data_IF_109344429251
#
_entry.id   IF_109344429251
#
_cell.length_a   1.000
_cell.length_b   1.000
_cell.length_c   1.000
_cell.angle_alpha   90.00
_cell.angle_beta   90.00
_cell.angle_gamma   90.00
#
_symmetry.space_group_name_H-M   'P 1'
#
loop_
_entity.id
_entity.type
_entity.pdbx_description
1 polymer ?
#
# COMPACT_ATOMS: atom_id res chain seq x y z
N UNK A 1 18.07 -66.11 -21.46
CA UNK A 1 17.45 -64.61 -20.90
C UNK A 1 18.43 -64.29 -19.81
N UNK A 2 19.29 -63.44 -20.37
CA UNK A 2 20.20 -63.15 -19.74
C UNK A 2 20.78 -61.21 -19.68
N UNK A 3 20.22 -60.69 -18.16
CA UNK A 3 20.32 -59.63 -17.96
C UNK A 3 21.57 -58.66 -17.91
N UNK A 4 21.37 -56.98 -18.90
CA UNK A 4 22.32 -56.36 -19.08
C UNK A 4 22.61 -55.27 -17.46
N UNK A 5 23.40 -55.83 -17.32
CA UNK A 5 24.58 -55.34 -15.63
C UNK A 5 24.41 -53.65 -16.06
N UNK A 6 24.74 -52.85 -14.76
CA UNK A 6 24.89 -51.69 -14.72
C UNK A 6 26.18 -51.34 -14.74
N UNK A 7 26.57 -50.16 -15.91
CA UNK A 7 27.65 -49.76 -15.34
C UNK A 7 27.83 -48.53 -14.61
N UNK A 8 28.89 -48.23 -13.36
CA UNK A 8 28.10 -47.14 -12.34
C UNK A 8 29.78 -45.70 -12.87
N UNK A 9 28.73 -44.82 -13.19
CA UNK A 9 29.53 -43.82 -13.18
C UNK A 9 29.92 -43.21 -12.19
N UNK A 10 31.59 -42.87 -12.15
CA UNK A 10 32.60 -42.22 -11.20
C UNK A 10 33.39 -40.93 -11.59
N UNK A 11 32.39 -40.06 -12.54
CA UNK A 11 33.03 -38.85 -12.74
C UNK A 11 32.55 -37.55 -11.63
N UNK A 12 31.82 -37.67 -10.62
CA UNK A 12 31.24 -36.50 -9.66
C UNK A 12 31.90 -35.95 -8.69
N UNK A 13 33.26 -36.29 -8.30
CA UNK A 13 33.88 -35.92 -7.23
C UNK A 13 34.49 -34.93 -7.06
N UNK A 14 35.29 -33.85 -8.05
CA UNK A 14 35.91 -33.34 -8.45
C UNK A 14 36.04 -32.03 -8.21
N UNK A 15 34.58 -31.48 -9.24
CA UNK A 15 33.82 -30.11 -9.28
C UNK A 15 33.30 -29.47 -7.27
N UNK A 16 33.04 -30.95 -6.34
CA UNK A 16 32.38 -30.08 -5.41
C UNK A 16 33.56 -29.25 -4.40
N UNK A 17 34.90 -29.30 -4.78
CA UNK A 17 36.03 -29.05 -3.95
C UNK A 17 36.41 -27.70 -4.39
N UNK A 18 36.44 -27.27 -5.75
CA UNK A 18 36.59 -25.82 -6.47
C UNK A 18 35.70 -24.67 -6.00
N UNK A 19 33.83 -25.19 -6.09
CA UNK A 19 33.21 -24.38 -5.21
C UNK A 19 32.97 -24.14 -3.89
N UNK A 20 34.20 -24.83 -2.96
CA UNK A 20 33.97 -24.37 -1.71
C UNK A 20 35.14 -22.64 -1.80
N UNK A 21 36.01 -22.99 -2.21
CA UNK A 21 37.20 -22.43 -2.36
C UNK A 21 36.63 -20.61 -2.61
N UNK A 22 35.88 -20.85 -3.93
CA UNK A 22 35.32 -19.71 -4.60
C UNK A 22 34.13 -18.93 -3.02
N UNK A 23 33.63 -19.64 -2.24
CA UNK A 23 32.65 -19.39 -0.96
C UNK A 23 33.41 -18.74 -0.24
N UNK A 24 34.44 -19.51 0.44
CA UNK A 24 35.62 -18.87 1.21
C UNK A 24 36.16 -17.51 1.14
N UNK A 25 36.60 -17.37 -0.69
CA UNK A 25 37.11 -16.23 -0.72
C UNK A 25 35.86 -14.75 -0.81
N UNK A 26 34.79 -15.26 -1.15
CA UNK A 26 33.68 -14.02 -0.91
C UNK A 26 33.29 -13.88 0.19
N UNK A 27 33.78 -14.53 1.45
CA UNK A 27 33.25 -14.29 2.68
C UNK A 27 34.32 -13.86 3.01
N UNK A 28 35.96 -13.78 2.78
CA UNK A 28 36.88 -12.95 3.43
C UNK A 28 36.59 -11.47 2.44
N UNK A 29 36.46 -11.37 1.75
CA UNK A 29 36.09 -10.06 0.71
C UNK A 29 35.03 -9.13 1.61
N UNK A 30 34.19 -9.70 1.52
CA UNK A 30 32.64 -9.18 1.90
C UNK A 30 33.33 -8.62 3.84
N UNK A 31 33.86 -9.20 4.64
CA UNK A 31 34.49 -8.99 5.65
C UNK A 31 35.46 -7.83 5.68
N UNK A 32 36.41 -8.15 5.01
CA UNK A 32 37.40 -7.04 4.61
C UNK A 32 37.12 -5.38 4.38
N UNK A 33 35.60 -5.61 3.16
CA UNK A 33 34.87 -4.34 3.11
C UNK A 33 34.05 -4.11 3.98
N UNK A 34 33.25 -4.72 4.57
CA UNK A 34 32.89 -4.64 6.15
C UNK A 34 33.45 -3.73 6.87
N UNK A 35 34.93 -4.22 7.21
CA UNK A 35 35.87 -3.68 8.39
C UNK A 35 36.22 -2.27 7.85
N UNK A 36 36.78 -2.20 6.43
CA UNK A 36 37.02 -0.52 5.94
C UNK A 36 35.94 0.35 6.29
N UNK A 37 34.34 -0.27 5.83
CA UNK A 37 33.16 0.80 6.62
C UNK A 37 33.53 1.51 7.40
N UNK A 38 33.24 0.32 8.48
CA UNK A 38 33.46 0.64 10.01
C UNK A 38 34.52 1.58 10.31
N UNK A 39 35.79 1.79 9.77
CA UNK A 39 36.93 2.48 9.89
C UNK A 39 36.67 3.65 9.36
N UNK A 40 35.73 3.77 8.21
CA UNK A 40 35.48 5.09 7.61
C UNK A 40 34.84 6.25 8.83
N UNK A 41 33.34 5.38 9.14
CA UNK A 41 32.56 5.88 9.92
C UNK A 41 33.05 6.38 11.78
N UNK A 42 34.33 5.83 12.12
CA UNK A 42 35.17 6.11 13.31
C UNK A 42 36.03 7.26 12.73
N UNK A 43 36.95 7.43 11.90
CA UNK A 43 37.48 8.80 11.65
C UNK A 43 36.34 10.22 11.27
N UNK A 44 35.11 9.53 10.78
CA UNK A 44 34.04 10.67 10.46
C UNK A 44 33.84 11.70 12.03
N UNK A 45 33.41 10.42 12.79
CA UNK A 45 33.02 10.65 14.08
C UNK A 45 34.05 12.03 14.71
N UNK A 46 35.41 11.15 14.72
CA UNK A 46 36.02 11.78 15.24
C UNK A 46 36.86 13.40 14.62
N UNK A 47 36.07 13.69 13.50
CA UNK A 47 36.05 14.80 12.81
C UNK A 47 35.17 15.87 13.45
N UNK A 48 33.87 15.23 13.43
CA UNK A 48 32.93 15.87 14.17
C UNK A 48 33.43 15.99 15.38
N UNK A 49 33.66 15.72 16.08
CA UNK A 49 34.04 16.04 18.07
C UNK A 49 35.44 17.32 17.74
N UNK A 50 36.22 17.09 16.80
CA UNK A 50 37.29 17.75 17.22
C UNK A 50 36.42 19.25 16.42
N UNK A 51 35.77 19.53 15.37
CA UNK A 51 35.05 20.85 15.01
C UNK A 51 34.02 21.09 16.26
N UNK A 52 33.52 20.59 17.29
CA UNK A 52 32.50 21.15 18.59
C UNK A 52 33.73 21.52 19.65
N UNK A 53 34.76 21.35 19.99
CA UNK A 53 35.74 21.70 20.74
C UNK A 53 36.55 23.36 20.05
N UNK A 54 36.63 23.60 18.95
CA UNK A 54 37.40 24.73 18.75
C UNK A 54 35.60 26.21 19.12
N UNK A 55 36.02 27.23 19.94
CA UNK A 55 35.18 28.06 20.36
C UNK A 55 33.74 27.80 21.20
N UNK A 56 33.75 28.30 23.03
CA UNK A 56 33.52 29.58 22.88
C UNK A 56 34.28 30.32 24.09
N UNK A 57 35.27 31.00 24.07
CA UNK A 57 35.54 31.67 25.44
C UNK A 57 35.75 32.97 24.91
N UNK A 58 36.00 33.94 23.79
CA UNK A 58 35.73 35.44 23.94
C UNK A 58 34.68 36.11 23.23
N UNK A 59 33.99 36.44 24.07
CA UNK A 59 32.99 37.61 24.08
C UNK A 59 32.13 38.23 25.65
N UNK A 60 33.14 38.12 26.57
CA UNK A 60 32.72 39.00 27.80
C UNK A 60 34.07 40.11 28.17
N UNK A 61 33.83 41.41 27.74
CA UNK A 61 34.53 42.17 28.17
C UNK A 61 33.99 43.17 26.82
N UNK A 62 33.08 44.33 26.97
CA UNK A 62 33.00 45.43 26.55
C UNK A 62 32.00 45.40 26.18
N UNK A 63 30.78 46.32 27.29
CA UNK A 63 29.80 47.25 27.20
C UNK A 63 28.77 47.70 28.49
N UNK A 64 29.48 47.79 29.55
CA UNK A 64 28.45 48.41 30.67
C UNK A 64 27.73 49.44 30.58
N UNK A 65 28.02 50.14 29.91
CA UNK A 65 27.47 51.75 29.74
C UNK A 65 25.97 52.24 28.94
N UNK A 66 25.47 51.39 28.27
CA UNK A 66 24.39 51.66 27.14
C UNK A 66 23.04 50.63 27.71
N UNK A 67 23.19 49.59 28.59
CA UNK A 67 21.88 48.77 28.97
C UNK A 67 21.35 49.54 30.07
N UNK A 68 22.03 50.94 31.15
CA UNK A 68 20.96 51.81 31.49
C UNK A 68 20.21 52.97 31.33
N UNK A 69 20.51 53.19 29.92
CA UNK A 69 19.39 54.00 29.09
C UNK A 69 18.27 53.39 28.43
N UNK A 70 18.11 52.15 28.01
CA UNK A 70 17.20 51.27 28.11
C UNK A 70 16.15 50.64 28.78
N UNK A 71 16.58 50.49 29.99
CA UNK A 71 15.63 50.61 31.31
C UNK A 71 14.37 51.77 31.35
N UNK A 72 14.74 52.83 31.36
CA UNK A 72 13.92 54.27 32.07
C UNK A 72 12.24 54.35 31.32
N UNK A 73 12.97 53.98 29.54
CA UNK A 73 11.43 53.91 28.90
C UNK A 73 10.55 52.96 28.64
N UNK A 74 10.53 51.87 29.79
CA UNK A 74 9.56 50.61 29.26
C UNK A 74 8.51 50.44 30.40
N UNK A 75 8.28 52.17 31.29
CA UNK A 75 7.24 51.58 31.96
C UNK A 75 5.86 52.23 31.58
N UNK A 76 5.78 53.07 30.97
CA UNK A 76 4.62 53.85 29.95
C UNK A 76 4.72 53.38 28.50
N UNK A 77 4.77 52.81 27.69
CA UNK A 77 3.13 52.47 27.47
C UNK A 77 2.55 51.16 27.38
N UNK A 78 2.58 50.33 28.80
CA UNK A 78 2.32 49.36 29.21
C UNK A 78 0.60 49.17 28.85
N UNK A 79 0.12 50.03 29.84
CA UNK A 79 -0.98 50.52 29.84
C UNK A 79 -2.11 50.85 28.36
N UNK A 80 -0.78 51.62 27.38
CA UNK A 80 -1.44 52.24 26.73
C UNK A 80 -1.67 50.77 25.37
N UNK A 81 -0.73 50.20 25.32
CA UNK A 81 -0.76 48.63 24.65
C UNK A 81 -1.22 47.54 25.05
N UNK A 82 -1.90 47.53 26.03
CA UNK A 82 -3.16 46.60 27.22
C UNK A 82 -4.32 47.39 26.55
N UNK A 83 -4.65 48.61 26.64
CA UNK A 83 -6.12 49.12 25.96
C UNK A 83 -6.39 48.87 25.03
N UNK A 84 -5.38 49.41 23.82
CA UNK A 84 -5.37 49.16 22.44
C UNK A 84 -5.55 48.13 22.01
N UNK A 85 -5.05 46.94 22.54
CA UNK A 85 -4.96 45.04 22.54
C UNK A 85 -6.65 45.21 22.54
N UNK A 86 -6.92 45.69 23.77
CA UNK A 86 -8.56 45.01 24.19
C UNK A 86 -9.22 45.64 23.65
N UNK A 87 -8.99 46.88 22.99
CA UNK A 87 -9.74 47.69 21.89
C UNK A 87 -9.70 46.95 20.20
N UNK A 88 -8.53 46.78 20.56
CA UNK A 88 -8.72 45.71 18.66
C UNK A 88 -9.13 44.50 19.07
N UNK A 89 -8.86 43.49 20.11
CA UNK A 89 -9.54 42.51 20.23
C UNK A 89 -11.79 42.52 19.93
N UNK A 90 -11.88 43.50 20.70
CA UNK A 90 -13.03 44.10 21.23
C UNK A 90 -13.54 44.15 19.00
N UNK A 91 -12.80 44.69 18.47
CA UNK A 91 -13.63 44.87 17.03
C UNK A 91 -13.43 43.91 15.88
N UNK A 92 -12.70 42.60 16.19
CA UNK A 92 -12.10 41.82 15.71
C UNK A 92 -13.01 40.33 15.90
N UNK A 93 -12.99 40.34 17.17
CA UNK A 93 -13.34 38.88 17.52
C UNK A 93 -14.85 38.85 17.68
N UNK A 94 -15.07 37.38 17.30
CA UNK A 94 -16.17 36.32 17.14
C UNK A 94 -17.13 37.00 18.46
N UNK A 95 -18.78 37.33 18.77
CA UNK A 95 -19.65 37.00 20.04
C UNK A 95 -18.98 35.84 20.99
N UNK A 96 -18.64 36.23 22.25
CA UNK A 96 -18.47 35.13 23.03
C UNK A 96 -17.21 34.37 23.12
N UNK A 97 -16.27 34.97 22.25
CA UNK A 97 -14.87 34.61 22.19
C UNK A 97 -14.37 35.61 23.78
N UNK A 98 -14.01 36.68 23.66
CA UNK A 98 -14.04 37.61 25.07
C UNK A 98 -15.36 37.81 26.01
N UNK A 99 -14.31 38.03 27.35
CA UNK A 99 -15.49 38.23 28.56
C UNK A 99 -15.24 39.07 28.49
N UNK A 100 -16.31 40.12 29.23
CA UNK A 100 -16.50 41.62 29.49
C UNK A 100 -15.56 42.38 29.65
N UNK A 101 -14.80 42.20 30.78
CA UNK A 101 -13.75 42.32 31.06
C UNK A 101 -12.20 42.98 29.34
N UNK A 102 -12.76 42.28 28.18
CA UNK A 102 -12.13 42.38 27.29
C UNK A 102 -11.06 41.20 27.15
N UNK A 103 -10.83 40.11 28.18
CA UNK A 103 -10.04 39.11 28.22
C UNK A 103 -10.26 38.00 27.14
N UNK A 104 -9.63 36.88 26.85
CA UNK A 104 -9.88 35.87 25.83
C UNK A 104 -10.49 34.83 26.48
N UNK A 105 -11.68 34.26 26.62
CA UNK A 105 -12.50 33.57 26.79
C UNK A 105 -11.90 32.23 26.52
N UNK A 106 -10.98 31.29 27.10
CA UNK A 106 -10.44 29.88 26.83
C UNK A 106 -11.40 28.88 26.56
N UNK A 107 -12.31 29.26 26.96
CA UNK A 107 -13.48 28.11 27.03
C UNK A 107 -14.40 27.90 25.65
N UNK A 108 -14.37 29.24 24.74
CA UNK A 108 -14.77 29.74 23.19
C UNK A 108 -13.92 28.66 22.24
N UNK A 109 -12.51 28.26 22.88
CA UNK A 109 -11.75 27.25 21.89
C UNK A 109 -11.82 26.28 22.50
N UNK A 110 -12.06 25.89 23.57
CA UNK A 110 -12.02 24.21 23.97
C UNK A 110 -13.20 23.46 22.66
N UNK A 111 -12.77 22.56 22.32
CA UNK A 111 -13.83 21.79 21.60
C UNK A 111 -15.29 21.60 22.51
N UNK A 112 -16.15 22.14 22.00
CA UNK A 112 -17.71 21.91 22.48
C UNK A 112 -18.04 20.28 22.78
N UNK A 113 -18.05 19.84 21.68
CA UNK A 113 -18.09 18.32 21.79
C UNK A 113 -16.63 17.57 21.64
N UNK A 114 -16.21 16.92 22.84
CA UNK A 114 -15.18 15.89 22.89
C UNK A 114 -16.15 14.77 22.59
N UNK A 115 -16.59 14.91 21.21
CA UNK A 115 -17.11 13.14 20.67
C UNK A 115 -16.24 12.50 21.50
N UNK A 116 -16.40 11.40 22.19
CA UNK A 116 -15.36 10.35 22.84
C UNK A 116 -15.96 9.38 20.93
N UNK A 117 -15.31 9.91 20.56
CA UNK A 117 -15.31 8.72 19.29
C UNK A 117 -14.85 7.28 20.34
N UNK A 118 -15.79 6.38 20.61
CA UNK A 118 -15.41 5.15 20.85
C UNK A 118 -14.26 4.72 19.84
N UNK A 119 -13.48 4.72 20.54
CA UNK A 119 -11.90 4.09 19.86
C UNK A 119 -12.50 2.66 19.20
N UNK A 120 -12.88 2.62 17.73
CA UNK A 120 -13.32 1.47 17.15
C UNK A 120 -11.95 1.12 16.20
N UNK A 121 -11.59 -0.39 17.38
CA UNK A 121 -9.88 -0.72 16.75
C UNK A 121 -10.56 -1.82 15.87
N UNK A 122 -9.79 -1.93 14.67
CA UNK A 122 -10.09 -2.76 13.46
C UNK A 122 -9.91 -4.37 14.37
N UNK A 123 -10.15 -4.94 14.44
CA UNK A 123 -9.93 -6.56 15.10
C UNK A 123 -9.72 -7.42 13.88
N UNK A 124 -9.80 -8.81 14.33
CA UNK A 124 -10.04 -10.01 13.37
C UNK A 124 -11.61 -10.02 13.10
N UNK A 125 -12.62 -9.53 13.94
CA UNK A 125 -13.70 -9.89 13.79
C UNK A 125 -14.11 -9.26 11.97
N UNK A 126 -13.84 -7.42 12.15
CA UNK A 126 -13.62 -6.65 11.05
C UNK A 126 -12.90 -7.08 9.73
N UNK A 127 -12.00 -8.09 9.99
CA UNK A 127 -11.17 -8.49 9.00
C UNK A 127 -12.14 -9.33 8.44
N UNK A 128 -12.28 -10.81 9.10
CA UNK A 128 -13.43 -12.10 9.02
C UNK A 128 -14.67 -10.68 7.87
N UNK A 129 -15.27 -9.71 8.22
CA UNK A 129 -16.69 -9.52 8.04
C UNK A 129 -16.19 -8.77 6.52
N UNK A 130 -15.27 -8.43 6.52
CA UNK A 130 -14.72 -7.62 5.36
C UNK A 130 -14.29 -8.67 4.25
N UNK A 131 -13.70 -9.52 4.07
CA UNK A 131 -13.40 -10.73 3.15
C UNK A 131 -15.11 -11.10 3.01
N UNK A 132 -16.11 -11.34 3.62
CA UNK A 132 -17.36 -11.56 3.59
C UNK A 132 -18.14 -10.75 2.54
N UNK A 133 -17.62 -9.18 2.75
CA UNK A 133 -18.28 -8.67 2.30
C UNK A 133 -17.65 -8.30 0.74
N UNK A 134 -15.48 -8.94 0.45
CA UNK A 134 -15.27 -8.59 -0.71
C UNK A 134 -15.86 -9.86 -1.56
N UNK A 135 -16.87 -11.07 -0.79
CA UNK A 135 -16.88 -12.23 -1.63
C UNK A 135 -18.05 -11.71 -2.28
N UNK A 136 -19.28 -11.27 -1.08
CA UNK A 136 -20.40 -11.12 -1.72
C UNK A 136 -20.73 -9.90 -2.35
N UNK A 137 -20.48 -9.07 -3.00
CA UNK A 137 -20.40 -7.36 -3.06
C UNK A 137 -18.89 -7.26 -4.21
N UNK A 138 -18.17 -7.92 -4.11
CA UNK A 138 -16.80 -7.44 -4.70
C UNK A 138 -16.09 -6.01 -4.67
N UNK A 139 -15.13 -5.64 -5.21
CA UNK A 139 -14.48 -4.41 -4.87
C UNK A 139 -15.48 -3.34 -5.48
N UNK A 140 -15.38 -2.11 -5.01
CA UNK A 140 -15.80 -0.67 -5.39
C UNK A 140 -16.91 -0.60 -4.98
N UNK A 141 -18.05 -1.88 -4.39
CA UNK A 141 -19.55 -1.78 -3.72
C UNK A 141 -19.36 -1.53 -2.12
N UNK A 142 -18.41 0.08 -1.79
CA UNK A 142 -17.64 0.22 0.09
C UNK A 142 -19.32 0.32 0.65
N UNK A 143 -20.25 1.19 0.23
CA UNK A 143 -21.09 1.53 1.21
C UNK A 143 -22.12 0.12 1.20
N UNK A 144 -22.38 -0.50 0.50
CA UNK A 144 -23.23 -2.25 0.32
C UNK A 144 -22.03 -2.96 1.56
N UNK A 145 -21.05 -3.11 1.31
CA UNK A 145 -20.17 -3.86 2.52
C UNK A 145 -20.18 -3.03 3.74
N UNK A 146 -19.68 -1.65 4.26
CA UNK A 146 -20.33 -1.17 5.41
C UNK A 146 -21.73 -1.49 5.56
N UNK A 147 -22.80 -1.25 4.99
CA UNK A 147 -24.22 -1.24 5.22
C UNK A 147 -24.41 -2.90 6.28
N UNK A 148 -24.04 -3.90 5.22
CA UNK A 148 -24.20 -5.21 5.57
C UNK A 148 -23.57 -5.84 6.33
N UNK A 149 -22.03 -5.25 6.44
CA UNK A 149 -20.89 -6.46 7.01
C UNK A 149 -20.22 -5.78 8.38
N UNK A 150 -19.78 -4.09 8.03
CA UNK A 150 -19.27 -3.23 8.67
C UNK A 150 -19.81 -2.38 8.93
N UNK A 151 -20.94 -1.97 10.04
CA UNK A 151 -21.65 -1.18 10.30
C UNK A 151 -21.02 0.01 11.25
N UNK A 152 -21.05 1.34 11.17
CA UNK A 152 -19.97 2.57 11.49
C UNK A 152 -18.81 2.39 11.14
N UNK A 153 -18.74 1.89 9.89
CA UNK A 153 -17.31 1.96 9.56
C UNK A 153 -17.64 3.35 7.97
N UNK A 154 -16.78 4.17 7.63
CA UNK A 154 -16.49 4.92 6.56
C UNK A 154 -16.13 3.89 5.10
N UNK A 155 -16.65 3.99 4.53
CA UNK A 155 -16.42 3.62 3.00
C UNK A 155 -14.80 4.15 2.75
N UNK A 156 -14.30 4.77 3.01
CA UNK A 156 -12.59 5.60 2.81
C UNK A 156 -11.70 4.49 3.65
N UNK A 157 -12.19 3.96 4.83
CA UNK A 157 -11.66 2.75 5.86
C UNK A 157 -11.75 1.68 5.65
N UNK A 158 -12.82 1.15 4.57
CA UNK A 158 -12.94 -0.41 4.50
C UNK A 158 -12.22 -0.07 3.12
N UNK A 159 -12.03 0.60 2.16
CA UNK A 159 -11.38 0.54 1.29
C UNK A 159 -10.02 0.77 1.73
N UNK A 160 -9.06 1.40 2.44
CA UNK A 160 -7.71 1.27 2.71
C UNK A 160 -7.54 -0.18 3.31
N UNK A 161 -8.74 -0.76 4.03
CA UNK A 161 -8.12 -1.77 5.01
C UNK A 161 -8.65 -3.31 3.91
N UNK A 162 -9.26 -2.91 3.20
CA UNK A 162 -9.19 -4.00 1.58
C UNK A 162 -8.09 -3.60 0.38
N UNK A 163 -7.29 -2.67 0.39
CA UNK A 163 -6.38 -2.39 -0.14
C UNK A 163 -5.03 -3.54 0.68
N UNK A 164 -5.20 -3.37 2.06
CA UNK A 164 -3.69 -3.61 2.60
C UNK A 164 -4.00 -5.15 2.59
N UNK A 165 -5.58 -5.72 2.43
CA UNK A 165 -5.52 -7.21 2.41
C UNK A 165 -4.88 -7.81 0.71
N UNK A 166 -5.65 -6.67 -0.05
CA UNK A 166 -5.04 -7.43 -1.26
C UNK A 166 -3.35 -6.68 -1.88
N UNK A 167 -3.04 -6.45 -0.78
CA UNK A 167 -1.49 -5.92 -1.11
C UNK A 167 -1.29 -5.09 -2.16
N UNK A 168 -2.26 -4.00 -2.28
CA UNK A 168 -2.48 -3.09 -3.22
C UNK A 168 -2.71 -1.80 -3.43
N UNK A 169 -2.17 -0.78 -3.37
CA UNK A 169 -2.89 0.89 -3.17
C UNK A 169 -4.14 1.04 -4.31
N UNK A 170 -3.89 0.41 -5.76
CA UNK A 170 -4.85 0.95 -6.22
C UNK A 170 -6.03 0.10 -6.89
N UNK A 171 -7.17 -0.35 -6.48
CA UNK A 171 -8.80 -1.37 -6.30
C UNK A 171 -9.00 -1.06 -7.58
N UNK A 172 -8.66 -0.24 -8.46
CA UNK A 172 -9.52 0.26 -9.65
C UNK A 172 -9.23 -1.11 -10.78
N UNK A 173 -8.65 -1.42 -10.48
CA UNK A 173 -7.97 -2.74 -11.71
C UNK A 173 -9.21 -4.02 -11.29
N UNK A 174 -9.46 -3.89 -9.94
CA UNK A 174 -10.41 -5.09 -9.45
C UNK A 174 -12.13 -4.69 -9.20
N UNK A 175 -12.25 -4.03 -10.16
CA UNK A 175 -13.43 -3.21 -9.62
C UNK A 175 -14.38 -4.46 -10.14
N UNK A 176 -15.79 -4.44 -9.14
CA UNK A 176 -16.77 -5.40 -9.36
C UNK A 176 -15.86 -7.17 -9.52
N UNK A 177 -14.22 -7.49 -9.07
CA UNK A 177 -14.02 -8.35 -8.57
C UNK A 177 -14.66 -8.83 -7.35
N UNK A 178 -14.78 -10.25 -7.39
CA UNK A 178 -15.33 -10.73 -5.92
C UNK A 178 -13.84 -11.85 -5.49
N UNK A 179 -13.66 -11.75 -4.17
CA UNK A 179 -12.59 -12.56 -3.60
C UNK A 179 -12.68 -12.94 -2.22
N UNK A 180 -12.76 -14.37 -1.97
CA UNK A 180 -12.75 -15.30 -0.74
C UNK A 180 -11.53 -14.94 -0.20
N UNK A 181 -11.52 -15.44 0.93
CA UNK A 181 -10.65 -15.22 1.61
C UNK A 181 -9.41 -15.77 1.41
N UNK A 182 -8.71 -17.25 0.30
CA UNK A 182 -8.33 -17.77 -0.02
C UNK A 182 -7.51 -17.17 -1.12
N UNK A 183 -8.56 -16.58 -2.25
CA UNK A 183 -7.92 -15.62 -3.65
C UNK A 183 -7.63 -14.55 -3.45
N UNK A 184 -8.02 -13.78 -2.07
CA UNK A 184 -7.74 -12.08 -1.57
C UNK A 184 -5.88 -12.51 -0.99
N UNK A 185 -5.68 -13.68 -0.53
CA UNK A 185 -4.34 -14.06 0.26
C UNK A 185 -3.44 -14.32 -0.98
N UNK A 186 -3.88 -15.07 -1.70
CA UNK A 186 -2.94 -15.53 -3.24
C UNK A 186 -2.62 -14.50 -3.82
N UNK A 187 -3.86 -13.16 -4.36
CA UNK A 187 -3.58 -12.14 -5.31
C UNK A 187 -2.70 -11.16 -3.80
N UNK A 188 -2.92 -11.10 -2.62
CA UNK A 188 -1.39 -10.72 -2.12
C UNK A 188 -0.38 -10.81 -2.34
N UNK A 189 -0.21 -12.45 -2.07
CA UNK A 189 1.52 -12.58 -2.07
C UNK A 189 1.75 -12.42 -4.03
N UNK A 190 0.65 -12.70 -4.97
CA UNK A 190 0.91 -12.65 -6.09
C UNK A 190 1.29 -10.64 -6.60
N UNK A 191 0.52 -9.77 -5.70
CA UNK A 191 1.42 -8.44 -5.45
C UNK A 191 2.28 -8.60 -5.02
N UNK A 192 2.64 -8.86 -4.32
CA UNK A 192 4.13 -9.18 -3.25
C UNK A 192 5.56 -9.15 -4.38
N UNK A 193 5.20 -10.52 -4.92
CA UNK A 193 5.83 -10.80 -6.01
C UNK A 193 6.19 -9.78 -7.02
N UNK A 194 5.10 -9.45 -7.75
CA UNK A 194 5.05 -8.27 -9.21
C UNK A 194 5.68 -6.68 -8.21
N UNK A 195 5.72 -6.89 -7.21
CA UNK A 195 6.13 -5.09 -6.28
C UNK A 195 7.58 -5.44 -5.92
N UNK A 196 8.41 -6.98 -6.03
CA UNK A 196 9.58 -7.23 -5.62
C UNK A 196 9.87 -6.88 -6.70
N UNK A 197 9.75 -7.29 -7.81
CA UNK A 197 10.22 -7.54 -9.68
C UNK A 197 10.01 -6.27 -9.93
N UNK A 198 9.13 -5.62 -9.67
CA UNK A 198 9.23 -4.03 -10.23
C UNK A 198 9.86 -3.06 -9.75
N UNK A 199 10.31 -3.54 -8.45
CA UNK A 199 10.46 -2.56 -7.38
C UNK A 199 9.38 -1.29 -6.98
N UNK A 200 7.93 -1.82 -7.23
CA UNK A 200 6.62 -0.94 -6.62
C UNK A 200 6.89 -1.04 -5.36
N UNK A 201 6.99 -2.33 -4.72
CA UNK A 201 6.28 -2.95 -3.49
C UNK A 201 7.11 -1.52 -1.90
N UNK A 202 6.29 -1.32 -1.23
CA UNK A 202 6.66 -0.26 -0.65
C UNK A 202 5.18 -0.55 0.68
N UNK A 203 5.97 -0.50 2.00
CA UNK A 203 5.04 -0.55 3.29
C UNK A 203 4.16 -2.09 3.56
N UNK A 204 4.18 -3.00 2.60
CA UNK A 204 3.40 -3.68 2.62
C UNK A 204 2.48 -3.38 1.16
N UNK A 205 2.22 -3.08 0.24
CA UNK A 205 1.20 -2.74 -0.71
C UNK A 205 1.97 -2.56 -2.03
N UNK A 206 1.61 -3.07 -3.10
CA UNK A 206 1.87 -2.98 -4.17
C UNK A 206 1.47 -1.18 -4.76
N UNK A 207 2.26 -0.17 -5.42
CA UNK A 207 1.94 1.35 -5.17
C UNK A 207 2.69 1.13 -6.65
N UNK A 208 1.57 2.25 -7.36
CA UNK A 208 1.83 2.49 -8.89
C UNK A 208 2.66 3.45 -9.14
N UNK A 209 3.93 2.75 -10.47
CA UNK A 209 5.54 3.57 -10.99
C UNK A 209 4.64 4.71 -12.32
N UNK A 210 5.83 5.49 -11.92
CA UNK A 210 5.52 6.91 -12.57
C UNK A 210 5.93 6.42 -13.92
N UNK A 211 6.63 5.09 -14.52
CA UNK A 211 6.60 4.67 -15.45
C UNK A 211 5.36 4.05 -16.19
N UNK A 212 4.26 3.83 -15.25
CA UNK A 212 3.24 3.17 -16.13
C UNK A 212 3.66 1.24 -16.03
N UNK A 213 4.31 0.98 -15.56
CA UNK A 213 4.51 -0.41 -15.81
C UNK A 213 3.66 -1.38 -15.21
N UNK A 214 3.25 -0.95 -13.75
CA UNK A 214 1.96 -1.87 -13.48
C UNK A 214 0.74 -1.05 -14.59
N UNK A 215 0.87 -0.33 -14.87
CA UNK A 215 -0.38 0.06 -15.64
C UNK A 215 -0.40 -0.93 -16.82
N UNK A 216 0.58 -1.11 -17.55
CA UNK A 216 0.57 -1.72 -18.87
C UNK A 216 0.65 -3.26 -18.12
N UNK A 217 1.85 -4.43 -17.18
CA UNK A 217 1.19 -5.51 -16.71
C UNK A 217 -0.38 -5.82 -16.47
N UNK A 218 -1.41 -4.85 -15.96
CA UNK A 218 -2.69 -5.57 -15.79
C UNK A 218 -3.55 -5.35 -17.10
N UNK A 219 -3.10 -4.17 -17.80
CA UNK A 219 -3.40 -3.79 -19.26
C UNK A 219 -3.80 -5.24 -20.07
N UNK A 220 -2.47 -5.84 -19.92
CA UNK A 220 -1.74 -6.86 -21.00
C UNK A 220 -1.95 -7.78 -20.29
N UNK A 221 -2.43 -8.12 -19.04
CA UNK A 221 -3.34 -9.42 -18.32
C UNK A 221 -4.63 -9.54 -18.66
N UNK A 222 -5.44 -8.37 -18.50
CA UNK A 222 -6.96 -8.16 -19.20
C UNK A 222 -7.19 -8.44 -20.66
N UNK A 223 -6.18 -7.83 -21.42
CA UNK A 223 -6.19 -8.33 -22.57
C UNK A 223 -6.46 -9.64 -23.11
N UNK A 224 -5.38 -10.02 -22.59
CA UNK A 224 -5.16 -11.63 -22.71
C UNK A 224 -6.05 -12.25 -22.27
N UNK A 225 -6.96 -12.06 -21.10
CA UNK A 225 -8.03 -12.98 -20.29
C UNK A 225 -9.01 -12.63 -21.77
N UNK A 226 -9.61 -11.59 -22.14
CA UNK A 226 -10.63 -11.36 -23.62
C UNK A 226 -10.18 -11.93 -24.47
N UNK A 227 -9.02 -11.99 -24.81
CA UNK A 227 -8.36 -13.30 -25.73
C UNK A 227 -8.83 -14.44 -25.58
N UNK A 228 -8.46 -14.82 -24.80
CA UNK A 228 -8.63 -16.79 -24.29
C UNK A 228 -10.43 -16.52 -24.17
N UNK A 229 -11.09 -15.81 -23.80
CA UNK A 229 -12.84 -15.70 -23.68
C UNK A 229 -13.28 -15.94 -25.13
N UNK A 230 -13.03 -15.03 -26.28
CA UNK A 230 -13.06 -14.91 -27.70
C UNK A 230 -12.51 -16.54 -28.33
N UNK A 231 -11.34 -16.64 -28.12
CA UNK A 231 -10.55 -17.79 -28.59
C UNK A 231 -11.86 -19.07 -28.36
N UNK A 232 -12.38 -18.96 -26.73
CA UNK A 232 -13.06 -20.57 -25.85
C UNK A 232 -14.37 -20.07 -26.89
N UNK A 233 -14.93 -18.96 -27.20
CA UNK A 233 -16.15 -18.87 -27.68
C UNK A 233 -16.10 -18.99 -29.41
N UNK A 234 -14.79 -19.08 -30.22
CA UNK A 234 -14.63 -19.39 -31.36
C UNK A 234 -14.93 -21.19 -31.77
N UNK A 235 -14.07 -21.64 -30.80
CA UNK A 235 -13.98 -23.33 -30.73
C UNK A 235 -15.03 -23.78 -29.96
N UNK A 236 -16.26 -23.09 -29.55
CA UNK A 236 -17.30 -24.21 -28.99
C UNK A 236 -18.19 -24.02 -30.12
N UNK A 237 -18.38 -22.56 -30.81
CA UNK A 237 -18.97 -22.48 -32.16
C UNK A 237 -18.91 -24.00 -32.94
N UNK A 238 -17.35 -23.47 -33.32
CA UNK A 238 -17.18 -24.78 -34.30
C UNK A 238 -17.48 -26.00 -33.74
N UNK A 239 -17.08 -26.34 -32.69
CA UNK A 239 -17.77 -28.14 -31.86
C UNK A 239 -19.42 -28.40 -32.00
N UNK A 240 -19.87 -26.39 -31.66
CA UNK A 240 -21.38 -26.89 -32.05
C UNK A 240 -22.19 -27.46 -33.66
N UNK A 241 -21.54 -26.73 -34.06
CA UNK A 241 -21.49 -26.26 -35.89
C UNK A 241 -21.10 -27.58 -36.17
N UNK A 242 -20.10 -28.73 -36.13
CA UNK A 242 -19.97 -29.99 -36.82
C UNK A 242 -20.80 -30.93 -36.32
N UNK A 243 -21.45 -30.92 -35.00
CA UNK A 243 -22.58 -31.59 -34.40
C UNK A 243 -23.64 -31.24 -35.10
N UNK A 244 -24.32 -30.26 -35.65
CA UNK A 244 -25.56 -29.71 -36.69
C UNK A 244 -25.30 -31.07 -38.17
N UNK A 245 -24.21 -30.26 -38.56
CA UNK A 245 -24.41 -31.68 -39.96
C UNK A 245 -24.05 -32.72 -40.02
N UNK A 246 -24.20 -33.91 -38.96
CA UNK A 246 -23.71 -35.15 -39.02
C UNK A 246 -25.45 -35.75 -38.50
N UNK A 247 -26.30 -35.27 -38.50
CA UNK A 247 -28.04 -35.50 -38.15
C UNK A 247 -28.94 -35.02 -39.72
N UNK A 248 -28.18 -33.92 -40.72
CA UNK A 248 -29.18 -34.45 -42.02
C UNK A 248 -29.00 -35.26 -43.08
N UNK A 249 -28.29 -36.63 -42.91
CA UNK A 249 -27.92 -37.46 -43.85
C UNK A 249 -28.51 -38.85 -43.60
N UNK A 250 -30.22 -38.92 -42.62
CA UNK A 250 -30.97 -39.87 -42.41
C UNK A 250 -32.51 -39.78 -42.92
N UNK A 251 -32.66 -38.48 -43.39
CA UNK A 251 -34.08 -38.64 -44.46
C UNK A 251 -34.00 -38.44 -45.80
N UNK A 252 -33.93 -40.08 -45.98
CA UNK A 252 -33.84 -40.37 -47.31
C UNK A 252 -34.18 -41.97 -47.50
N UNK A 253 -35.51 -42.21 -46.77
CA UNK A 253 -36.32 -43.12 -47.04
C UNK A 253 -37.68 -42.80 -47.59
N UNK A 254 -38.05 -43.19 -48.69
CA UNK A 254 -39.27 -43.18 -49.61
C UNK A 254 -40.38 -44.21 -48.95
N UNK A 255 -41.52 -43.58 -48.08
CA UNK A 255 -42.04 -44.38 -47.56
C UNK A 255 -43.27 -44.34 -48.99
N UNK A 256 -43.03 -45.81 -49.44
CA UNK A 256 -44.04 -46.08 -50.55
C UNK A 256 -45.08 -46.80 -50.21
N UNK A 257 -46.17 -46.46 -50.80
CA UNK A 257 -47.58 -47.13 -50.88
C UNK A 257 -47.82 -48.39 -49.76
N UNK A 258 -49.24 -47.58 -49.50
CA UNK A 258 -50.11 -48.55 -49.81
C UNK A 258 -51.64 -48.23 -49.65
N UNK A 259 -52.13 -48.37 -50.93
CA UNK A 259 -54.00 -49.03 -51.06
C UNK A 259 -54.18 -49.65 -50.33
N UNK A 260 -55.96 -49.65 -49.55
CA UNK A 260 -56.62 -50.53 -49.30
C UNK A 260 -57.34 -50.22 -48.56
N UNK A 261 -58.67 -50.15 -48.69
CA UNK A 261 -59.87 -50.97 -49.20
C UNK A 261 -60.48 -51.36 -47.27
N UNK A 262 -61.25 -51.18 -46.51
CA UNK A 262 -62.83 -51.51 -46.85
C UNK A 262 -63.61 -50.22 -45.88
#
# INVERSE_FOLDING_TARGET
>A
MASPGAAADQTGAVQKGQQHVDQQHTIQLHQSQQQQQQQQQQQQQQQQQQQHEADPQQQQADHPQQQQQQQQHAAEPQQQRRDYAMHMRRLFSPPGMLQPDGSINQEFFRPKKVVTLTDKRWGDAEREALYAGLAKHGIGRWRDIGQDMLPGWDDHSIRIKAAKLLGCQNLSWYYGRRFSRVEAQAEFEQNQQLGAVTGCWKNGMLVDDERGTLKAHFTAAQQQQQQQQQQWQQLGGDALALASVADGEAAGVQAGSAEGMV
#
